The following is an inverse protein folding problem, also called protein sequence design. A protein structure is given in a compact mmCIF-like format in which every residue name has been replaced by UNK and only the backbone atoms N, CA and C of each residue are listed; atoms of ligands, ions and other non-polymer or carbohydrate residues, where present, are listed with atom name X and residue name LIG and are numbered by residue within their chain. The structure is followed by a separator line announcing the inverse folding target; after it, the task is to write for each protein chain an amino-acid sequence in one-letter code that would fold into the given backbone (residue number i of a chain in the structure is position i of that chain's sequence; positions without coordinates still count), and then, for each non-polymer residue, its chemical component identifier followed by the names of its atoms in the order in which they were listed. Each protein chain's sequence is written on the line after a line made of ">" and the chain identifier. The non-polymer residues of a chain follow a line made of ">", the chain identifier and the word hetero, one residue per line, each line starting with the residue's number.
data_IF_361221013546
#
_entry.id   IF_361221013546
#
_cell.length_a   1.000
_cell.length_b   1.000
_cell.length_c   1.000
_cell.angle_alpha   90.00
_cell.angle_beta   90.00
_cell.angle_gamma   90.00
#
_symmetry.space_group_name_H-M   'P 1'
#
loop_
_entity.id
_entity.type
_entity.pdbx_description
1 polymer ?
#
# COMPACT_ATOMS: atom_id res chain seq x y z
N UNK A 1 -40.43 12.15 -15.76
CA UNK A 1 -39.10 11.97 -16.47
C UNK A 1 -37.66 12.27 -15.73
N UNK A 2 -37.53 13.73 -15.09
CA UNK A 2 -36.50 14.11 -15.32
C UNK A 2 -35.93 13.74 -13.34
N UNK A 3 -37.00 13.11 -12.73
CA UNK A 3 -36.59 12.28 -11.29
C UNK A 3 -35.88 11.24 -12.13
N UNK A 4 -36.31 10.27 -13.25
CA UNK A 4 -35.65 9.35 -13.19
C UNK A 4 -34.13 9.11 -13.42
N UNK A 5 -33.77 10.15 -14.02
CA UNK A 5 -32.70 10.08 -14.94
C UNK A 5 -31.25 10.64 -14.12
N UNK A 6 -31.95 11.70 -12.77
CA UNK A 6 -31.78 11.99 -11.32
C UNK A 6 -31.62 11.03 -10.62
N UNK A 7 -32.26 9.76 -10.43
CA UNK A 7 -31.93 8.60 -9.51
C UNK A 7 -30.88 7.53 -10.52
N UNK A 8 -31.16 7.75 -11.77
CA UNK A 8 -29.83 6.75 -12.36
C UNK A 8 -28.24 7.32 -11.94
N UNK A 9 -28.37 8.67 -12.08
CA UNK A 9 -26.89 9.13 -11.95
C UNK A 9 -26.49 8.71 -10.17
N UNK A 10 -27.51 8.41 -9.31
CA UNK A 10 -27.14 8.27 -8.07
C UNK A 10 -26.49 6.23 -7.93
N UNK A 11 -26.73 5.97 -9.05
CA UNK A 11 -26.29 4.72 -8.86
C UNK A 11 -24.56 4.15 -8.93
N UNK A 12 -24.27 5.29 -9.65
CA UNK A 12 -22.79 5.33 -10.32
C UNK A 12 -22.06 5.79 -9.76
N UNK A 13 -22.40 6.07 -8.52
CA UNK A 13 -21.41 6.17 -7.10
C UNK A 13 -19.76 5.04 -7.27
N UNK A 14 -19.38 5.15 -8.08
CA UNK A 14 -18.38 4.88 -7.93
C UNK A 14 -17.36 4.69 -6.31
N UNK A 15 -17.34 2.79 -6.51
CA UNK A 15 -17.28 1.94 -5.42
C UNK A 15 -15.33 2.66 -5.35
N UNK A 16 -14.92 4.06 -4.93
CA UNK A 16 -13.19 3.91 -4.84
C UNK A 16 -12.48 2.58 -4.07
N UNK A 17 -12.67 1.22 -4.76
CA UNK A 17 -11.67 0.72 -3.95
C UNK A 17 -10.29 0.66 -4.24
N UNK A 18 -9.50 0.66 -3.24
CA UNK A 18 -7.98 0.71 -3.88
C UNK A 18 -7.45 -0.26 -4.81
N UNK A 19 -6.83 -0.27 -5.41
CA UNK A 19 -6.37 -1.11 -7.17
C UNK A 19 -5.05 -1.53 -6.74
N UNK A 20 -5.07 -2.43 -6.54
CA UNK A 20 -3.84 -3.09 -6.25
C UNK A 20 -3.44 -3.85 -7.15
N UNK A 21 -2.37 -3.45 -7.61
CA UNK A 21 -1.09 -3.92 -9.04
C UNK A 21 -0.11 -4.86 -8.16
N UNK A 22 0.03 -5.81 -8.60
CA UNK A 22 1.31 -6.79 -8.06
C UNK A 22 2.63 -6.16 -8.73
N UNK A 23 3.37 -5.54 -7.81
CA UNK A 23 4.67 -5.49 -7.98
C UNK A 23 5.41 -7.17 -8.11
N UNK A 24 5.69 -7.77 -6.99
CA UNK A 24 6.46 -8.79 -7.07
C UNK A 24 5.74 -9.79 -6.24
N UNK A 25 5.97 -10.85 -7.04
CA UNK A 25 5.52 -12.67 -6.26
C UNK A 25 6.74 -13.14 -5.60
N UNK A 26 6.16 -14.00 -4.36
CA UNK A 26 7.39 -14.04 -3.55
C UNK A 26 7.23 -15.96 -4.30
N UNK A 27 8.57 -16.40 -3.81
CA UNK A 27 8.72 -18.11 -4.87
C UNK A 27 9.15 -18.72 -3.83
N UNK A 28 8.64 -19.02 -2.34
CA UNK A 28 8.30 -20.00 -1.74
C UNK A 28 6.85 -19.58 -1.03
N UNK A 29 6.87 -20.82 -0.62
CA UNK A 29 5.20 -20.98 0.41
C UNK A 29 5.20 -19.97 1.24
N UNK A 30 5.94 -19.76 1.95
CA UNK A 30 6.40 -18.46 3.45
C UNK A 30 6.19 -17.38 3.08
N UNK A 31 6.54 -17.41 1.75
CA UNK A 31 6.53 -15.59 1.50
C UNK A 31 5.48 -14.95 1.25
N UNK A 32 5.57 -13.66 0.55
CA UNK A 32 3.93 -12.56 0.31
C UNK A 32 4.54 -12.10 -0.95
N UNK A 33 3.49 -11.85 -1.14
CA UNK A 33 3.27 -11.07 -2.51
C UNK A 33 2.91 -9.50 -2.22
N UNK A 34 3.94 -8.38 -3.00
CA UNK A 34 4.01 -7.43 -3.09
C UNK A 34 2.74 -6.46 -4.08
N UNK A 35 2.00 -5.40 -3.37
CA UNK A 35 1.27 -5.01 -4.28
C UNK A 35 0.98 -3.51 -4.30
N UNK A 36 0.88 -2.59 -5.00
CA UNK A 36 0.91 -1.45 -5.05
C UNK A 36 -0.62 -0.38 -5.46
N UNK A 37 -0.89 0.44 -4.38
CA UNK A 37 -1.31 1.15 -5.49
C UNK A 37 -1.30 2.51 -5.99
N UNK A 38 -1.39 2.07 -7.35
CA UNK A 38 -0.92 2.98 -8.74
C UNK A 38 -1.43 4.26 -8.35
N UNK A 39 -2.95 4.55 -8.32
CA UNK A 39 -3.58 5.70 -8.08
C UNK A 39 -3.87 6.68 -6.82
N UNK A 40 -2.52 5.86 -5.73
CA UNK A 40 -2.69 6.77 -4.74
C UNK A 40 -1.18 7.62 -4.84
N UNK A 41 -0.38 7.34 -5.57
CA UNK A 41 0.70 7.49 -5.70
C UNK A 41 0.67 9.61 -5.46
N UNK A 42 0.81 9.97 -4.70
CA UNK A 42 1.16 11.93 -4.95
C UNK A 42 2.26 12.52 -5.05
N UNK A 43 2.88 13.24 -5.76
CA UNK A 43 4.02 13.72 -6.04
C UNK A 43 4.08 15.16 -5.28
N UNK A 44 4.91 15.67 -4.41
CA UNK A 44 5.05 16.68 -3.63
C UNK A 44 6.57 17.24 -3.90
N UNK A 45 7.22 17.94 -4.51
CA UNK A 45 8.66 18.43 -5.24
C UNK A 45 9.40 16.94 -5.25
N UNK A 46 10.46 16.30 -4.32
CA UNK A 46 11.13 15.62 -5.01
C UNK A 46 10.28 14.38 -3.68
N UNK A 47 9.69 14.42 -2.85
CA UNK A 47 8.56 13.12 -2.40
C UNK A 47 7.43 13.09 -2.55
N UNK A 48 7.78 11.71 -2.86
CA UNK A 48 6.51 10.68 -2.92
C UNK A 48 5.60 10.10 -2.11
N UNK A 49 4.40 9.97 -1.63
CA UNK A 49 3.76 8.99 -1.43
C UNK A 49 2.88 8.01 -1.87
N UNK A 50 3.15 7.00 -1.35
CA UNK A 50 2.37 5.77 -1.94
C UNK A 50 1.77 4.74 -1.17
N UNK A 51 0.59 4.26 -1.36
CA UNK A 51 0.37 2.86 -0.26
C UNK A 51 0.55 1.51 -1.20
N UNK A 52 1.26 0.61 0.22
CA UNK A 52 1.60 -0.94 -0.60
C UNK A 52 0.76 -1.60 0.26
N UNK A 53 0.99 -2.27 -0.15
CA UNK A 53 0.28 -3.70 0.29
C UNK A 53 1.56 -5.51 0.40
N UNK A 54 1.53 -6.05 1.68
CA UNK A 54 2.58 -6.95 1.91
C UNK A 54 1.49 -8.32 2.09
N UNK A 55 1.00 -9.12 1.09
CA UNK A 55 0.29 -10.09 1.28
C UNK A 55 0.64 -11.57 1.50
N UNK A 56 0.79 -12.20 2.65
CA UNK A 56 1.22 -13.32 2.86
C UNK A 56 0.54 -14.27 2.83
N UNK A 57 1.19 -15.50 2.14
CA UNK A 57 0.51 -17.30 2.03
C UNK A 57 0.51 -17.54 3.22
N UNK A 58 1.17 -17.78 4.66
CA UNK A 58 0.94 -18.16 5.77
C UNK A 58 0.59 -16.69 6.90
N UNK A 59 -0.07 -17.28 7.56
CA UNK A 59 -0.55 -16.46 8.69
C UNK A 59 0.86 -16.26 9.23
N UNK A 60 1.22 -14.40 9.55
CA UNK A 60 1.80 -13.70 10.82
C UNK A 60 1.79 -13.79 11.70
N UNK A 61 2.30 -13.67 13.13
CA UNK A 61 2.39 -13.71 14.52
C UNK A 61 2.77 -12.92 14.91
N UNK A 62 2.08 -11.52 15.60
CA UNK A 62 3.26 -10.46 16.52
C UNK A 62 2.02 -10.30 17.24
N UNK A 63 1.89 -8.98 18.14
CA UNK A 63 1.04 -8.76 19.04
C UNK A 63 -0.49 -9.88 18.76
N UNK A 64 -1.17 -9.53 17.27
CA UNK A 64 -1.75 -10.06 16.71
C UNK A 64 -1.28 -11.00 15.06
N UNK A 65 -2.41 -11.94 15.12
CA UNK A 65 -2.40 -12.60 13.82
C UNK A 65 -2.62 -11.93 12.43
N UNK A 66 -1.61 -12.21 11.50
CA UNK A 66 -2.53 -11.22 10.50
C UNK A 66 -2.28 -11.76 9.02
N UNK A 67 -2.49 -11.63 7.72
CA UNK A 67 -2.46 -12.21 6.80
C UNK A 67 -2.15 -11.31 5.36
N UNK A 68 -2.34 -10.02 5.82
CA UNK A 68 -1.99 -8.89 4.74
C UNK A 68 -1.58 -7.48 5.79
N UNK A 69 0.03 -7.13 5.08
CA UNK A 69 -0.01 -5.49 5.77
C UNK A 69 -0.19 -4.35 4.90
N UNK A 70 -0.96 -3.24 5.18
CA UNK A 70 -1.04 -2.42 4.41
C UNK A 70 -0.11 -0.97 4.87
N UNK A 71 0.71 0.02 4.49
CA UNK A 71 1.88 0.48 4.82
C UNK A 71 1.41 1.87 3.75
N UNK A 72 1.36 2.66 4.37
CA UNK A 72 1.73 4.02 3.98
C UNK A 72 2.65 5.07 3.94
N UNK A 73 4.00 5.02 2.53
CA UNK A 73 4.94 5.49 2.39
C UNK A 73 5.25 6.65 2.08
N UNK A 74 6.38 7.43 2.72
CA UNK A 74 6.75 8.54 1.75
C UNK A 74 8.38 8.24 1.36
N UNK A 75 8.58 8.42 -0.21
CA UNK A 75 9.88 8.29 -0.57
C UNK A 75 10.40 9.78 -0.87
N UNK A 76 11.68 9.91 -0.72
CA UNK A 76 12.60 11.15 -0.75
C UNK A 76 13.22 10.39 -2.34
N UNK A 77 12.89 10.93 -3.46
CA UNK A 77 13.70 10.67 -4.48
C UNK A 77 14.88 11.01 -5.37
N UNK A 78 15.17 12.16 -4.26
CA UNK A 78 16.63 12.72 -4.02
C UNK A 78 17.35 12.09 -3.65
N UNK A 79 16.94 12.08 -2.14
CA UNK A 79 17.93 11.22 -0.83
C UNK A 79 18.31 9.90 -0.85
N UNK A 80 17.45 9.51 -1.84
CA UNK A 80 16.95 7.90 -1.95
C UNK A 80 16.47 7.42 -0.86
N UNK A 81 15.66 7.60 -0.18
CA UNK A 81 15.04 7.43 1.63
C UNK A 81 13.58 6.75 1.05
N UNK A 82 13.31 6.15 2.77
CA UNK A 82 11.69 6.15 2.70
C UNK A 82 11.77 6.36 4.52
N UNK A 83 10.36 6.58 4.56
CA UNK A 83 10.00 6.99 5.74
C UNK A 83 8.34 6.33 5.85
N UNK A 84 7.89 5.80 6.76
CA UNK A 84 6.94 4.72 7.26
C UNK A 84 5.58 6.11 7.80
N UNK A 85 4.60 5.95 7.18
CA UNK A 85 3.40 7.05 7.73
C UNK A 85 2.63 6.53 8.66
N UNK A 86 2.19 5.44 8.10
CA UNK A 86 1.16 4.73 8.52
C UNK A 86 0.68 3.47 8.19
N UNK A 87 0.79 2.16 8.88
CA UNK A 87 0.76 0.63 8.85
C UNK A 87 -0.78 -0.17 9.59
N UNK A 88 -0.96 -0.97 8.66
CA UNK A 88 -2.44 -1.46 8.93
C UNK A 88 -2.06 -3.03 8.93
N UNK A 89 -2.24 -3.83 10.06
CA UNK A 89 -2.93 -5.37 9.94
C UNK A 89 -4.39 -5.53 9.52
N UNK A 90 -4.32 -6.89 8.90
CA UNK A 90 -5.43 -7.14 8.45
C UNK A 90 -5.69 -9.07 8.73
N UNK A 91 -6.55 -9.53 8.99
CA UNK A 91 -6.95 -10.55 9.37
C UNK A 91 -6.98 -11.41 8.42
N UNK A 92 -7.43 -11.16 6.87
CA UNK A 92 -7.57 -11.86 5.66
C UNK A 92 -6.32 -10.87 4.20
N UNK A 93 -6.09 -12.02 3.56
CA UNK A 93 -5.63 -11.83 2.67
C UNK A 93 -5.85 -10.30 1.81
N UNK A 94 -5.16 -10.38 1.11
CA UNK A 94 -5.64 -8.54 0.38
C UNK A 94 -6.35 -7.70 1.06
N UNK A 95 -5.73 -7.45 2.30
CA UNK A 95 -6.60 -6.63 3.43
C UNK A 95 -7.56 -6.47 3.46
N UNK A 96 -8.16 -7.81 3.42
CA UNK A 96 -9.55 -8.35 4.25
C UNK A 96 -9.96 -8.66 5.61
N UNK A 97 -11.24 -8.33 5.75
CA UNK A 97 -11.50 -9.34 7.01
C UNK A 97 -11.32 -7.94 7.98
N UNK A 98 -10.97 -8.12 9.54
CA UNK A 98 -11.06 -7.28 10.67
C UNK A 98 -9.34 -6.36 10.41
N UNK A 99 -9.02 -5.09 10.95
CA UNK A 99 -8.06 -4.64 11.17
C UNK A 99 -7.80 -5.05 12.46
N UNK A 100 -6.35 -5.67 12.52
CA UNK A 100 -6.29 -6.13 14.36
C UNK A 100 -5.27 -5.25 14.85
N UNK A 101 -4.42 -4.15 13.73
CA UNK A 101 -3.35 -3.68 14.31
C UNK A 101 -3.23 -2.09 13.76
N UNK A 102 -3.36 -1.08 14.38
CA UNK A 102 -3.20 0.36 13.32
C UNK A 102 -2.03 1.28 13.76
N UNK A 103 -1.62 1.84 13.49
CA UNK A 103 -0.32 2.96 13.72
C UNK A 103 -0.30 4.26 13.12
N UNK A 104 -0.93 5.00 13.17
CA UNK A 104 -0.72 6.43 12.31
C UNK A 104 -0.19 7.43 12.26
N UNK A 105 0.65 8.38 11.45
CA UNK A 105 1.53 9.65 11.74
C UNK A 105 2.67 9.02 13.18
N UNK A 106 3.07 7.86 12.08
CA UNK A 106 4.40 7.17 12.59
C UNK A 106 5.40 8.38 12.51
N UNK A 107 6.31 8.86 13.60
CA UNK A 107 7.33 9.65 13.15
C UNK A 107 8.45 9.07 13.69
N UNK A 108 8.96 8.48 12.77
CA UNK A 108 10.57 8.04 12.74
C UNK A 108 11.67 8.58 11.60
N UNK A 109 12.82 8.60 11.82
CA UNK A 109 14.09 9.18 10.54
C UNK A 109 13.56 7.86 9.98
N UNK A 110 13.71 8.97 8.35
CA UNK A 110 13.78 8.29 7.12
C UNK A 110 15.40 7.07 6.95
N UNK A 111 15.00 5.96 6.41
CA UNK A 111 15.84 5.10 6.22
C UNK A 111 16.26 5.07 4.70
N UNK A 112 18.07 4.63 4.13
CA UNK A 112 18.41 4.85 3.08
C UNK A 112 17.83 3.55 2.52
N UNK A 113 17.06 3.35 1.01
CA UNK A 113 16.38 2.14 0.27
C UNK A 113 17.90 1.84 -0.24
N UNK A 114 18.10 0.26 0.09
CA UNK A 114 19.02 -0.74 0.30
C UNK A 114 18.95 -1.36 -0.84
N UNK A 115 19.75 -1.27 -2.29
CA UNK A 115 20.11 -1.71 -3.37
C UNK A 115 19.45 -3.42 -3.43
N UNK A 116 19.10 -4.28 -4.43
CA UNK A 116 18.28 -5.05 -4.60
C UNK A 116 17.22 -5.49 -3.32
N UNK A 117 16.63 -4.84 -3.33
CA UNK A 117 15.15 -4.88 -2.23
C UNK A 117 13.95 -4.86 -2.63
N UNK A 118 12.90 -5.45 -1.56
CA UNK A 118 12.00 -4.98 -1.99
C UNK A 118 11.68 -3.60 -2.27
N UNK A 119 12.16 -2.78 -0.95
CA UNK A 119 12.07 -1.36 -0.93
C UNK A 119 12.67 -0.75 -2.24
N UNK A 120 13.65 -1.08 -2.63
CA UNK A 120 14.05 -0.52 -3.67
C UNK A 120 12.75 -0.59 -4.78
N UNK A 121 12.36 -1.79 -5.10
CA UNK A 121 11.06 -2.07 -6.31
C UNK A 121 10.33 -1.08 -5.93
N UNK A 122 9.60 -0.54 -4.55
CA UNK A 122 8.59 0.35 -4.52
C UNK A 122 8.62 1.67 -4.59
N UNK A 123 10.46 1.94 -3.87
CA UNK A 123 10.90 3.41 -4.52
C UNK A 123 11.27 3.46 -5.86
N UNK A 124 11.07 2.31 -6.50
CA UNK A 124 11.92 2.61 -8.17
C UNK A 124 10.05 3.04 -8.97
N UNK A 125 9.13 2.14 -8.03
CA UNK A 125 7.84 2.23 -9.06
C UNK A 125 6.87 3.71 -8.50
N UNK A 126 7.42 4.02 -7.34
CA UNK A 126 6.99 5.62 -6.40
C UNK A 126 7.80 6.35 -7.80
N UNK A 127 9.00 6.70 -7.60
CA UNK A 127 9.59 7.75 -8.28
C UNK A 127 10.06 8.00 -9.53
N UNK A 128 9.86 6.61 -9.90
CA UNK A 128 10.29 6.44 -11.39
C UNK A 128 8.79 6.07 -12.60
N UNK A 129 7.62 6.25 -11.89
CA UNK A 129 6.05 5.91 -12.84
C UNK A 129 6.49 7.38 -13.81
N UNK A 130 6.38 6.52 -15.18
CA UNK A 130 6.10 7.75 -16.28
C UNK A 130 4.61 8.06 -16.31
#
# INVERSE_FOLDING_TARGET
>A
MKKLILLMLLLFSANAWAEWTLLESASSEDGFDVYVDTQSIRKDGNKVKMWNMYDYKKVKVDVKSYLASVSHVEYDCKEETLKLLDLFWYTGNMGQGEPVFSNTNIKKDPISIMPETIHESLFNRACRQK
#
